data_IF_229984726713
#
_entry.id   IF_229984726713
#
_cell.length_a   1.000
_cell.length_b   1.000
_cell.length_c   1.000
_cell.angle_alpha   90.00
_cell.angle_beta   90.00
_cell.angle_gamma   90.00
#
_symmetry.space_group_name_H-M   'P 1'
#
loop_
_entity.id
_entity.type
_entity.pdbx_description
1 polymer ?
#
# COMPACT_ATOMS: atom_id res chain seq x y z
N UNK A 1 0.18 17.64 2.07
CA UNK A 1 -1.29 16.93 1.56
C UNK A 1 -2.24 17.05 1.87
N UNK A 2 -4.06 17.17 1.59
CA UNK A 2 -5.04 17.10 2.54
C UNK A 2 -5.42 15.75 2.40
N UNK A 3 -5.08 15.18 1.62
CA UNK A 3 -5.57 13.17 1.26
C UNK A 3 -4.44 12.36 1.03
N UNK A 4 -4.25 11.06 1.49
CA UNK A 4 -4.59 9.97 1.40
C UNK A 4 -4.74 8.96 -0.09
N UNK A 5 -4.72 8.98 -0.87
CA UNK A 5 -5.72 7.63 -1.67
C UNK A 5 -4.84 6.47 -2.15
N UNK A 6 -5.34 5.47 -2.21
CA UNK A 6 -5.17 3.88 -2.66
C UNK A 6 -5.49 4.03 -3.72
N UNK A 7 -4.97 3.22 -4.83
CA UNK A 7 -5.90 3.07 -6.17
C UNK A 7 -5.69 1.26 -6.42
N UNK A 8 -6.78 0.70 -6.30
CA UNK A 8 -7.14 -0.55 -6.17
C UNK A 8 -7.57 -0.99 -7.53
N UNK A 9 -6.43 -1.25 -8.56
CA UNK A 9 -6.92 -1.71 -9.85
C UNK A 9 -6.86 -3.00 -10.34
N UNK A 10 -7.39 -3.88 -11.53
CA UNK A 10 -7.25 -5.49 -12.01
C UNK A 10 -8.31 -6.28 -11.09
N UNK A 11 -8.08 -7.29 -11.64
CA UNK A 11 -8.93 -8.96 -11.18
C UNK A 11 -9.20 -8.45 -9.45
N UNK A 12 -9.93 -9.04 -8.77
CA UNK A 12 -10.28 -9.03 -7.29
C UNK A 12 -10.07 -7.78 -6.16
N UNK A 13 -10.27 -6.67 -7.47
CA UNK A 13 -10.29 -5.13 -6.28
C UNK A 13 -10.97 -5.01 -5.62
N UNK A 14 -12.65 -5.53 -5.62
CA UNK A 14 -13.64 -5.36 -4.52
C UNK A 14 -13.48 -5.63 -3.82
N UNK A 15 -12.94 -7.14 -3.43
CA UNK A 15 -12.23 -8.08 -2.42
C UNK A 15 -11.35 -7.08 -1.73
N UNK A 16 -9.57 -6.75 -2.33
CA UNK A 16 -9.02 -5.83 -1.94
C UNK A 16 -9.54 -4.38 -1.24
N UNK A 17 -10.17 -3.75 -1.88
CA UNK A 17 -10.68 -2.21 -1.08
C UNK A 17 -11.61 -2.83 -0.19
N UNK A 18 -12.63 -3.75 0.04
CA UNK A 18 -13.31 -4.42 1.26
C UNK A 18 -12.33 -4.72 1.91
N UNK A 19 -11.54 -5.68 2.52
CA UNK A 19 -10.31 -5.48 3.00
C UNK A 19 -9.55 -4.64 3.51
N UNK A 20 -8.87 -3.55 2.76
CA UNK A 20 -8.63 -2.38 3.19
C UNK A 20 -9.53 -1.74 3.72
N UNK A 21 -10.79 -1.82 3.59
CA UNK A 21 -11.43 -0.81 4.65
C UNK A 21 -11.74 -0.99 5.63
N UNK A 22 -11.72 -3.16 5.83
CA UNK A 22 -11.91 -3.19 7.22
C UNK A 22 -10.91 -3.15 7.98
N UNK A 23 -9.45 -2.94 7.62
CA UNK A 23 -8.55 -2.83 8.46
C UNK A 23 -8.21 -1.28 8.82
N UNK A 24 -8.98 -0.36 8.18
CA UNK A 24 -9.39 1.29 8.07
C UNK A 24 -9.99 1.07 9.33
N UNK A 25 -11.27 0.38 9.30
CA UNK A 25 -11.97 0.37 10.74
C UNK A 25 -11.54 0.11 11.92
N UNK A 26 -10.84 -1.09 11.79
CA UNK A 26 -10.05 -1.80 13.09
C UNK A 26 -8.79 -0.56 13.39
N UNK A 27 -8.29 0.26 12.27
CA UNK A 27 -7.62 1.00 13.00
C UNK A 27 -8.26 2.65 13.20
N UNK A 28 -9.74 2.63 13.30
CA UNK A 28 -10.14 4.05 13.08
C UNK A 28 -9.73 5.11 12.53
N UNK A 29 -9.44 4.34 11.43
CA UNK A 29 -9.26 5.34 9.77
C UNK A 29 -10.45 5.50 9.42
N UNK A 30 -10.70 6.62 9.24
CA UNK A 30 -11.91 7.24 8.00
C UNK A 30 -12.12 7.11 6.64
N UNK A 31 -12.12 6.22 5.91
CA UNK A 31 -12.09 5.85 3.97
C UNK A 31 -13.47 5.92 3.86
N UNK A 32 -13.11 6.99 2.39
CA UNK A 32 -14.13 6.77 1.77
C UNK A 32 -13.97 6.27 0.40
N UNK A 33 -14.67 5.30 -0.52
CA UNK A 33 -14.17 4.68 -1.56
C UNK A 33 -14.77 5.02 -2.74
N UNK A 34 -14.13 5.27 -3.45
CA UNK A 34 -14.76 6.16 -5.27
C UNK A 34 -14.66 4.99 -6.14
N UNK A 35 -15.23 4.73 -6.74
CA UNK A 35 -15.22 3.92 -8.02
C UNK A 35 -14.51 4.60 -9.13
N UNK A 36 -13.22 4.07 -9.67
CA UNK A 36 -12.44 4.27 -10.54
C UNK A 36 -13.19 5.45 -11.82
N UNK A 37 -12.63 6.27 -12.53
CA UNK A 37 -12.91 6.35 -13.78
C UNK A 37 -13.36 5.70 -15.17
N UNK A 38 -12.41 4.50 -15.24
CA UNK A 38 -13.07 3.44 -15.93
C UNK A 38 -13.67 2.62 -15.47
N UNK A 39 -14.58 2.75 -14.30
CA UNK A 39 -15.13 1.77 -13.63
C UNK A 39 -14.26 0.36 -13.43
N UNK A 40 -13.50 -0.35 -13.86
CA UNK A 40 -12.77 -1.22 -13.69
C UNK A 40 -11.72 -1.58 -12.21
N UNK A 41 -11.72 -0.77 -11.01
CA UNK A 41 -11.14 -0.39 -10.23
C UNK A 41 -11.77 0.47 -9.26
N UNK A 42 -11.22 1.02 -8.05
CA UNK A 42 -11.31 2.25 -7.10
C UNK A 42 -10.45 2.25 -6.47
N UNK A 43 -10.55 3.77 -5.19
CA UNK A 43 -9.98 4.89 -5.08
C UNK A 43 -10.40 4.78 -3.47
N UNK A 44 -9.39 4.34 -2.74
CA UNK A 44 -9.67 4.37 -1.04
C UNK A 44 -8.75 6.05 -0.76
N UNK A 45 -9.75 6.81 -0.25
CA UNK A 45 -9.26 8.03 0.24
C UNK A 45 -9.85 8.52 1.78
N UNK A 46 -8.29 8.97 1.97
CA UNK A 46 -8.31 9.41 3.92
C UNK A 46 -7.99 10.80 3.44
N UNK A 47 -9.33 11.47 4.22
CA UNK A 47 -8.52 12.87 4.01
C UNK A 47 -8.27 13.59 5.41
N UNK A 48 -7.58 14.69 5.18
CA UNK A 48 -6.91 15.32 7.10
C UNK A 48 -7.71 16.57 6.69
N UNK A 49 -8.01 16.67 8.28
CA UNK A 49 -8.65 18.07 8.66
C UNK A 49 -7.34 19.29 7.78
N UNK A 50 -6.03 18.70 8.10
CA UNK A 50 -5.46 20.10 7.39
C UNK A 50 -4.13 19.21 6.82
N UNK A 51 -3.06 20.22 6.59
CA UNK A 51 -1.99 19.83 5.86
C UNK A 51 -1.05 18.88 6.48
N UNK A 52 -1.01 17.75 6.00
CA UNK A 52 -0.04 16.61 6.31
C UNK A 52 1.00 16.42 5.50
N UNK A 53 2.27 16.16 5.83
CA UNK A 53 3.52 16.18 5.29
C UNK A 53 3.62 14.62 4.79
N UNK A 54 4.02 14.77 3.48
CA UNK A 54 3.54 13.43 2.68
C UNK A 54 4.41 12.16 2.76
N UNK A 55 5.93 12.44 3.64
CA UNK A 55 6.06 11.19 4.19
C UNK A 55 5.00 10.73 5.16
N UNK A 56 4.43 11.31 6.48
CA UNK A 56 3.48 11.05 7.23
C UNK A 56 2.34 10.30 6.63
N UNK A 57 1.67 10.98 5.78
CA UNK A 57 0.87 10.34 4.51
C UNK A 57 1.06 8.53 4.25
N UNK A 58 2.36 8.89 3.98
CA UNK A 58 2.76 7.53 2.84
C UNK A 58 3.37 6.43 4.02
N UNK A 59 3.52 6.67 5.21
CA UNK A 59 3.37 5.74 6.20
C UNK A 59 2.44 5.40 6.97
N UNK A 60 1.79 6.23 6.93
CA UNK A 60 0.30 5.60 7.13
C UNK A 60 -0.44 4.50 6.10
N UNK A 61 -0.74 5.07 4.93
CA UNK A 61 -0.92 4.39 3.68
C UNK A 61 0.12 3.02 3.92
N UNK A 62 1.46 2.90 4.02
CA UNK A 62 1.67 1.91 4.04
C UNK A 62 1.80 0.64 4.60
N UNK A 63 1.66 1.55 6.38
CA UNK A 63 0.92 1.05 7.48
C UNK A 63 -0.46 -0.07 7.24
N UNK A 64 -1.06 0.68 6.55
CA UNK A 64 -2.51 0.64 6.66
C UNK A 64 -2.15 -0.88 5.46
N UNK A 65 -1.97 -1.05 4.61
CA UNK A 65 -1.85 -1.81 3.19
C UNK A 65 -0.68 -3.15 4.02
N UNK A 66 0.21 -2.39 4.81
CA UNK A 66 0.74 -3.89 5.19
C UNK A 66 0.08 -4.83 6.20
N UNK A 67 -0.85 -3.93 7.15
CA UNK A 67 -1.86 -4.94 7.81
C UNK A 67 -2.80 -5.59 7.12
N UNK A 68 -3.30 -5.09 6.00
CA UNK A 68 -3.95 -5.55 4.93
C UNK A 68 -3.98 -6.69 4.36
N UNK A 69 -2.29 -6.77 4.00
CA UNK A 69 -1.59 -7.80 3.54
C UNK A 69 -1.32 -8.82 4.33
N UNK A 70 -1.49 -8.45 6.09
CA UNK A 70 -1.00 -9.71 6.55
C UNK A 70 -2.57 -10.71 7.11
N UNK A 71 -3.69 -10.07 6.42
CA UNK A 71 -4.56 -10.53 6.66
C UNK A 71 -5.63 -11.98 5.48
N UNK A 72 -4.81 -10.67 4.15
CA UNK A 72 -5.16 -10.73 2.94
C UNK A 72 -3.92 -10.87 1.98
N UNK A 73 -3.91 -12.56 1.51
CA UNK A 73 -2.11 -12.85 1.15
C UNK A 73 -2.46 -12.21 -0.94
N UNK A 74 -3.74 -12.14 -1.09
CA UNK A 74 -3.79 -12.02 -2.77
C UNK A 74 -3.41 -10.40 -2.85
N UNK A 75 -3.31 -9.42 -1.33
CA UNK A 75 -2.99 -7.73 -2.04
C UNK A 75 -1.54 -7.81 -2.25
N UNK A 76 -0.89 -7.74 -3.27
CA UNK A 76 0.52 -7.21 -3.49
C UNK A 76 1.44 -6.57 -3.04
N UNK A 77 2.59 -6.74 -3.13
CA UNK A 77 3.67 -5.69 -2.80
C UNK A 77 3.67 -4.64 -4.04
N UNK A 78 2.98 -5.21 -5.08
CA UNK A 78 2.77 -3.76 -6.42
C UNK A 78 1.68 -2.77 -5.64
N UNK A 79 0.96 -2.80 -4.73
CA UNK A 79 -0.28 -2.19 -4.37
C UNK A 79 0.57 -0.68 -3.31
N UNK A 80 1.68 -0.71 -2.49
CA UNK A 80 2.56 0.20 -2.06
C UNK A 80 3.00 0.98 -3.05
N UNK A 81 3.15 0.84 -4.78
CA UNK A 81 3.46 1.68 -5.63
C UNK A 81 1.91 2.82 -5.90
N UNK A 82 0.96 2.44 -5.26
CA UNK A 82 -0.54 2.51 -5.76
C UNK A 82 -1.09 3.87 -4.48
N UNK A 83 0.16 4.40 -3.75
CA UNK A 83 -0.15 5.41 -2.92
C UNK A 83 -0.15 6.81 -3.31
N UNK A 84 -1.07 7.55 -3.42
CA UNK A 84 -0.73 9.50 -3.57
C UNK A 84 -1.04 9.96 -1.99
N UNK A 85 -0.06 10.80 -2.05
CA UNK A 85 0.99 10.85 -2.43
C UNK A 85 1.73 9.45 -2.45
N UNK A 86 2.93 9.39 -3.50
CA UNK A 86 4.00 8.32 -3.88
C UNK A 86 5.38 8.66 -3.44
N UNK A 87 5.53 9.86 -3.51
CA UNK A 87 6.77 10.11 -3.18
C UNK A 87 6.71 12.00 -2.21
N UNK A 88 7.97 11.95 -1.28
CA UNK A 88 7.50 13.09 -0.41
C UNK A 88 8.30 14.53 -1.23
N UNK A 89 8.48 14.75 -1.91
CA UNK A 89 8.98 15.40 -2.65
C UNK A 89 8.56 15.31 -3.81
N UNK A 90 8.29 16.91 -4.67
CA UNK A 90 7.30 17.02 -5.80
C UNK A 90 8.76 16.87 -7.08
N UNK A 91 8.80 16.24 -8.43
CA UNK A 91 9.70 16.11 -9.41
C UNK A 91 10.14 17.46 -9.66
N UNK A 92 11.73 18.07 -10.18
CA UNK A 92 11.41 19.62 -10.36
C UNK A 92 11.74 19.82 -12.11
N UNK A 93 10.32 20.41 -12.44
CA UNK A 93 9.60 20.43 -13.35
C UNK A 93 8.70 20.04 -13.81
N UNK A 94 8.21 19.21 -12.95
CA UNK A 94 6.95 18.19 -13.44
C UNK A 94 5.94 17.80 -11.98
N UNK A 95 4.89 17.27 -12.42
CA UNK A 95 3.93 17.00 -11.13
C UNK A 95 3.85 15.92 -10.39
N UNK A 96 4.91 14.92 -10.43
CA UNK A 96 4.62 13.93 -9.73
C UNK A 96 3.82 12.72 -10.31
N UNK A 97 3.33 12.19 -9.35
CA UNK A 97 2.18 10.79 -9.71
C UNK A 97 0.97 11.82 -9.44
N UNK A 98 0.15 11.44 -10.62
CA UNK A 98 -1.17 12.20 -10.99
C UNK A 98 -2.09 10.98 -10.53
N UNK A 99 -3.18 11.24 -9.63
CA UNK A 99 -4.43 10.66 -9.52
C UNK A 99 -5.47 11.25 -10.20
N UNK A 100 -6.33 10.45 -10.76
CA UNK A 100 -7.74 11.26 -11.31
C UNK A 100 -8.73 11.58 -9.98
N UNK A 101 -8.72 12.74 -9.90
CA UNK A 101 -9.96 13.21 -9.01
C UNK A 101 -11.25 12.66 -9.26
N UNK A 102 -12.32 12.46 -8.27
CA UNK A 102 -13.52 12.18 -8.46
C UNK A 102 -14.34 12.98 -8.73
N UNK A 103 -15.82 12.75 -9.19
CA UNK A 103 -16.92 13.56 -9.34
C UNK A 103 -16.79 13.84 -10.83
N UNK A 104 -15.80 13.39 -12.03
CA UNK A 104 -16.09 13.90 -13.61
C UNK A 104 -17.02 13.47 -14.05
N UNK A 105 -17.46 14.88 -14.71
CA UNK A 105 -18.48 14.90 -15.20
C UNK A 105 -19.06 13.83 -16.11
N UNK A 106 -18.46 13.43 -17.15
CA UNK A 106 -18.60 12.02 -18.28
C UNK A 106 -18.30 10.72 -17.34
N UNK A 107 -17.54 10.39 -16.85
CA UNK A 107 -17.05 9.34 -15.83
C UNK A 107 -18.88 8.75 -15.06
N UNK A 108 -19.17 10.09 -14.46
CA UNK A 108 -20.42 10.13 -13.72
C UNK A 108 -21.84 9.46 -14.61
N UNK A 109 -21.66 10.11 -15.73
CA UNK A 109 -22.78 9.06 -16.39
C UNK A 109 -22.62 7.61 -16.69
N UNK A 110 -21.92 7.22 -16.30
CA UNK A 110 -21.60 5.46 -16.23
C UNK A 110 -21.64 5.15 -14.64
N UNK A 111 -21.91 5.77 -14.11
CA UNK A 111 -22.05 5.53 -12.71
C UNK A 111 -20.33 5.33 -12.06
N UNK A 112 -19.27 6.05 -13.09
CA UNK A 112 -18.07 5.82 -12.78
C UNK A 112 -17.60 7.09 -12.04
N UNK A 113 -16.47 7.30 -11.33
CA UNK A 113 -15.67 8.43 -10.78
C UNK A 113 -16.57 8.84 -9.63
N UNK A 114 -17.40 8.32 -8.95
CA UNK A 114 -18.35 8.63 -7.79
C UNK A 114 -18.00 7.37 -6.30
N UNK A 115 -18.57 8.30 -5.57
CA UNK A 115 -18.14 7.40 -4.58
C UNK A 115 -19.24 6.71 -4.26
N UNK A 116 -18.97 5.17 -3.14
CA UNK A 116 -19.75 4.08 -2.92
C UNK A 116 -19.90 3.38 -2.03
N UNK A 117 -21.22 3.10 -1.48
CA UNK A 117 -21.32 2.25 -0.68
C UNK A 117 -20.72 0.65 -0.47
N UNK A 118 -21.05 0.23 0.67
CA UNK A 118 -20.56 -1.36 1.18
C UNK A 118 -20.92 -2.14 -0.03
N UNK A 119 -21.59 -1.90 -1.22
CA UNK A 119 -22.74 -2.72 -2.01
C UNK A 119 -21.86 -2.25 -3.31
N UNK A 120 -21.10 -1.10 -3.24
CA UNK A 120 -20.58 -0.33 -4.81
C UNK A 120 -21.76 0.37 -5.46
N UNK A 121 -22.60 0.73 -5.16
CA UNK A 121 -23.46 1.54 -4.94
C UNK A 121 -23.29 2.93 -5.23
N UNK A 122 -23.42 4.34 -5.95
CA UNK A 122 -23.48 5.20 -6.03
C UNK A 122 -24.07 5.47 -4.61
N UNK A 123 -23.32 6.85 -4.03
CA UNK A 123 -24.23 7.59 -2.96
C UNK A 123 -25.30 8.16 -3.73
N UNK A 124 -26.81 8.76 -3.56
CA UNK A 124 -27.79 9.29 -3.88
C UNK A 124 -26.89 10.97 -4.48
N UNK A 125 -26.68 11.54 -3.42
CA UNK A 125 -26.12 12.65 -3.07
C UNK A 125 -24.99 12.66 -2.75
N UNK A 126 -23.41 13.59 -3.78
CA UNK A 126 -22.22 12.71 -3.75
C UNK A 126 -22.11 14.17 -2.34
N UNK A 127 -22.17 14.96 -2.72
CA UNK A 127 -21.70 16.02 -2.17
C UNK A 127 -22.44 16.68 -0.41
N UNK A 128 -23.87 15.90 -0.23
CA UNK A 128 -24.33 15.05 0.90
C UNK A 128 -22.88 14.21 1.85
N UNK A 129 -22.40 13.19 1.25
CA UNK A 129 -21.52 11.99 1.37
C UNK A 129 -20.33 12.91 1.96
N UNK A 130 -19.53 13.69 0.95
CA UNK A 130 -18.67 14.43 1.15
C UNK A 130 -18.39 15.10 2.31
N UNK A 131 -19.52 16.19 2.35
CA UNK A 131 -19.83 16.96 3.66
C UNK A 131 -19.65 16.19 5.01
N UNK A 132 -20.26 14.25 5.27
CA UNK A 132 -20.18 14.25 6.21
C UNK A 132 -19.54 13.58 6.60
N UNK A 133 -18.40 13.25 5.37
CA UNK A 133 -17.27 12.17 6.00
C UNK A 133 -16.43 12.75 7.12
N UNK A 134 -15.71 12.21 8.04
CA UNK A 134 -14.76 11.92 8.84
C UNK A 134 -13.50 12.65 8.56
N UNK A 135 -12.71 13.53 8.67
CA UNK A 135 -11.27 13.76 8.29
C UNK A 135 -10.39 13.07 9.53
N UNK A 136 -9.82 12.57 9.26
CA UNK A 136 -8.42 12.47 10.05
C UNK A 136 -7.64 13.76 11.17
N UNK A 137 -7.33 14.26 11.98
CA UNK A 137 -6.49 15.21 12.53
C UNK A 137 -5.30 14.93 11.90
N UNK A 138 -4.35 15.82 12.25
CA UNK A 138 -2.96 15.13 11.68
C UNK A 138 -2.51 15.02 13.18
N UNK A 139 -2.94 15.02 14.50
CA UNK A 139 -2.26 13.97 15.60
C UNK A 139 -2.47 12.78 15.55
N UNK A 140 -3.95 12.50 15.39
CA UNK A 140 -4.66 10.88 14.83
C UNK A 140 -3.32 10.28 13.46
N UNK A 141 -2.97 10.48 12.57
CA UNK A 141 -1.89 10.48 11.20
C UNK A 141 -0.85 9.86 11.64
N UNK A 142 -0.09 11.12 12.58
CA UNK A 142 1.56 11.31 13.24
C UNK A 142 1.35 9.86 14.20
N UNK A 143 0.07 9.96 14.99
CA UNK A 143 0.31 8.69 16.41
C UNK A 143 0.48 7.61 15.55
N UNK A 144 -0.37 7.24 14.68
CA UNK A 144 -0.32 5.70 13.73
C UNK A 144 0.39 5.61 12.60
N UNK A 145 1.07 6.48 12.07
CA UNK A 145 2.40 6.42 11.30
C UNK A 145 3.68 5.93 12.15
N UNK A 146 4.11 7.11 13.40
CA UNK A 146 5.07 6.65 14.52
C UNK A 146 4.71 5.34 15.01
N UNK A 147 3.95 4.77 15.31
CA UNK A 147 3.64 3.77 16.07
C UNK A 147 4.08 2.38 14.87
N UNK A 148 3.42 2.58 13.89
CA UNK A 148 3.69 1.54 12.84
C UNK A 148 5.35 1.60 12.57
N UNK A 149 6.03 2.79 12.24
CA UNK A 149 6.74 2.67 11.91
C UNK A 149 8.15 2.36 13.02
N UNK A 150 7.61 2.29 14.52
CA UNK A 150 8.55 1.67 15.87
C UNK A 150 8.50 0.19 15.93
N UNK A 151 7.45 -0.31 14.95
CA UNK A 151 6.74 -1.92 15.23
C UNK A 151 7.24 -2.70 13.78
N UNK A 152 8.01 -1.66 13.00
CA UNK A 152 8.48 -2.10 11.86
C UNK A 152 7.68 -2.61 10.62
N UNK A 153 6.33 -2.00 10.88
CA UNK A 153 5.37 -2.54 9.92
C UNK A 153 5.08 -1.32 9.11
N UNK A 154 6.13 -0.59 8.50
CA UNK A 154 6.12 0.66 7.42
C UNK A 154 7.18 -0.33 6.27
N UNK A 155 6.84 -0.75 5.25
CA UNK A 155 7.40 -1.07 3.97
C UNK A 155 7.27 0.27 2.80
N UNK A 156 8.51 -0.13 2.44
CA UNK A 156 9.07 0.69 0.94
C UNK A 156 8.96 2.05 1.32
N UNK A 157 8.91 2.97 2.34
CA UNK A 157 9.24 4.30 3.29
C UNK A 157 10.33 3.87 4.09
N UNK A 158 10.83 4.72 3.43
CA UNK A 158 12.14 5.20 4.84
C UNK A 158 11.92 5.50 5.88
N UNK A 159 12.69 4.76 6.95
CA UNK A 159 12.06 5.45 8.28
C UNK A 159 12.49 7.33 8.82
N UNK A 160 13.65 7.28 8.09
CA UNK A 160 14.02 9.00 8.57
C UNK A 160 14.68 9.66 7.53
N UNK A 161 14.45 11.11 7.16
CA UNK A 161 14.64 12.06 6.35
C UNK A 161 16.09 12.04 5.69
N UNK A 162 17.22 11.67 6.63
CA UNK A 162 18.28 11.07 6.41
C UNK A 162 19.03 10.23 5.34
N UNK A 163 17.85 9.35 5.93
CA UNK A 163 18.04 8.01 4.74
C UNK A 163 17.38 8.17 3.52
N UNK A 164 16.58 8.71 3.02
CA UNK A 164 16.13 9.28 2.00
C UNK A 164 17.37 10.16 0.78
N UNK A 165 18.39 10.92 1.65
CA UNK A 165 18.93 11.58 0.85
C UNK A 165 19.94 11.22 0.76
N UNK A 166 20.68 9.77 1.65
CA UNK A 166 21.42 8.94 1.38
C UNK A 166 21.43 8.46 0.27
N UNK A 167 22.57 7.78 -0.52
CA UNK A 167 22.97 7.13 -1.87
C UNK A 167 22.20 5.35 -1.64
N UNK A 168 21.50 5.27 -2.68
CA UNK A 168 20.58 3.98 -2.39
C UNK A 168 21.75 3.09 -2.22
N UNK A 169 23.04 2.85 -2.45
CA UNK A 169 24.01 1.92 -2.26
C UNK A 169 24.92 1.71 -1.03
N UNK A 170 24.75 2.83 -0.96
CA UNK A 170 25.19 2.92 0.86
C UNK A 170 24.54 1.90 1.52
N UNK A 171 25.35 1.17 2.25
CA UNK A 171 25.08 0.03 2.91
C UNK A 171 24.54 0.43 4.27
N UNK A 172 22.98 0.71 4.63
CA UNK A 172 23.26 0.81 6.33
C UNK A 172 24.03 -0.52 6.87
N UNK A 173 24.48 0.27 7.88
CA UNK A 173 25.36 -0.85 9.18
C UNK A 173 23.93 -1.44 9.51
N UNK A 174 24.43 -2.99 9.62
CA UNK A 174 23.35 -4.16 10.05
C UNK A 174 22.07 -3.79 10.87
N UNK A 175 21.60 -2.80 11.34
CA UNK A 175 20.75 -3.17 12.05
C UNK A 175 19.78 -4.08 11.88
N UNK A 176 19.68 -4.54 13.33
CA UNK A 176 19.10 -6.31 13.28
C UNK A 176 17.58 -5.90 12.24
N UNK A 177 17.51 -6.94 11.33
CA UNK A 177 16.62 -6.93 10.18
C UNK A 177 14.95 -6.91 11.36
N UNK A 178 14.41 -6.14 11.54
CA UNK A 178 13.24 -6.31 12.91
C UNK A 178 12.01 -7.00 11.82
N UNK A 179 12.45 -8.55 11.87
CA UNK A 179 11.07 -9.01 11.43
C UNK A 179 9.79 -8.89 12.36
N UNK A 180 8.91 -8.45 11.42
CA UNK A 180 7.58 -8.39 11.95
C UNK A 180 7.11 -10.34 12.92
N UNK A 181 6.88 -9.75 13.56
CA UNK A 181 6.02 -11.17 14.83
C UNK A 181 4.95 -11.51 13.94
N UNK A 182 5.17 -13.17 13.78
CA UNK A 182 3.92 -13.88 13.42
C UNK A 182 3.41 -13.89 14.13
N UNK A 183 2.06 -13.24 14.23
CA UNK A 183 1.34 -14.17 14.96
C UNK A 183 -0.22 -14.54 14.71
N UNK A 184 -0.21 -15.27 15.48
CA UNK A 184 -1.57 -16.54 14.71
C UNK A 184 -0.95 -17.76 14.82
N UNK A 185 -2.17 -18.92 14.54
CA UNK A 185 -1.50 -20.54 14.47
C UNK A 185 -0.78 -20.69 13.36
N UNK A 186 0.50 -21.03 13.19
CA UNK A 186 1.45 -21.24 12.45
C UNK A 186 1.18 -23.07 11.86
N UNK A 187 1.62 -23.33 10.96
CA UNK A 187 1.48 -24.84 10.71
C UNK A 187 2.67 -25.69 11.34
N UNK A 188 2.48 -26.90 12.05
CA UNK A 188 3.63 -27.59 12.95
C UNK A 188 4.99 -27.62 11.91
N UNK A 189 4.33 -27.54 10.01
CA UNK A 189 5.70 -28.26 9.20
C UNK A 189 5.18 -27.66 8.03
N UNK A 190 6.19 -27.07 7.32
CA UNK A 190 5.83 -26.70 6.37
C UNK A 190 6.52 -27.41 4.85
N UNK A 191 6.01 -27.72 3.86
CA UNK A 191 6.77 -28.56 3.25
C UNK A 191 7.38 -27.99 1.98
N UNK A 192 8.75 -28.02 1.93
CA UNK A 192 9.52 -27.10 0.64
C UNK A 192 10.12 -27.91 -0.58
N UNK A 193 9.57 -27.85 -1.71
CA UNK A 193 10.20 -28.58 -2.80
C UNK A 193 11.52 -27.20 -3.04
N UNK A 194 12.68 -27.82 -3.14
CA UNK A 194 13.94 -27.35 -3.72
C UNK A 194 14.22 -27.62 -5.15
N UNK A 195 14.26 -26.35 -6.25
CA UNK A 195 14.38 -27.44 -7.54
C UNK A 195 15.42 -25.73 -8.51
N UNK A 196 15.13 -25.18 -9.34
CA UNK A 196 15.42 -23.61 -10.19
C UNK A 196 15.00 -23.03 -8.66
N UNK A 197 13.94 -23.10 -8.07
CA UNK A 197 13.30 -22.04 -7.22
C UNK A 197 13.38 -23.04 -5.70
N UNK A 198 12.34 -22.28 -4.95
CA UNK A 198 12.24 -22.72 -3.78
C UNK A 198 10.39 -22.61 -3.51
N UNK A 199 9.78 -24.03 -3.84
CA UNK A 199 8.28 -24.19 -3.93
C UNK A 199 7.63 -24.45 -2.76
N UNK A 200 6.78 -23.72 -2.15
CA UNK A 200 6.24 -23.89 -1.03
C UNK A 200 4.52 -24.23 -1.87
N UNK A 201 3.57 -25.00 -0.61
CA UNK A 201 2.01 -25.22 -0.76
C UNK A 201 1.53 -23.94 -0.68
N UNK A 202 0.71 -23.08 -1.18
CA UNK A 202 -0.01 -22.38 -0.10
C UNK A 202 -1.18 -22.53 0.37
N UNK A 203 -1.79 -23.70 -0.16
CA UNK A 203 -3.17 -24.27 0.90
C UNK A 203 -2.97 -24.51 2.45
N UNK A 204 -1.69 -24.44 2.58
CA UNK A 204 -1.42 -24.69 4.50
C UNK A 204 -0.90 -23.59 5.06
N UNK A 205 -0.82 -22.25 4.21
CA UNK A 205 0.07 -21.19 4.20
C UNK A 205 -0.85 -20.17 5.13
N UNK A 206 -0.61 -19.40 6.28
CA UNK A 206 -1.61 -18.26 6.92
C UNK A 206 -1.49 -17.80 6.36
N UNK A 207 -2.12 -16.18 5.66
CA UNK A 207 -1.75 -15.28 5.40
C UNK A 207 -0.63 -14.45 5.66
N UNK A 208 -0.28 -14.32 6.97
CA UNK A 208 0.43 -13.09 7.66
C UNK A 208 1.81 -14.24 7.38
N UNK A 209 1.99 -15.66 7.29
CA UNK A 209 2.95 -16.19 6.76
C UNK A 209 3.76 -16.07 5.46
N UNK A 210 2.56 -16.75 4.51
CA UNK A 210 2.63 -15.94 2.99
C UNK A 210 3.15 -14.68 2.77
N UNK A 211 2.62 -13.77 3.69
CA UNK A 211 3.56 -12.51 3.31
C UNK A 211 4.85 -12.29 4.03
N UNK A 212 4.95 -13.14 4.95
CA UNK A 212 6.85 -12.68 5.78
C UNK A 212 7.19 -13.29 4.52
N UNK A 213 7.49 -14.57 3.93
CA UNK A 213 8.08 -15.77 3.08
C UNK A 213 8.14 -14.45 1.69
N UNK A 214 7.21 -13.75 0.94
CA UNK A 214 6.75 -13.06 0.05
C UNK A 214 8.11 -11.71 0.13
N UNK A 215 8.13 -11.15 1.77
CA UNK A 215 9.22 -10.54 2.13
C UNK A 215 10.73 -10.66 2.08
N UNK A 216 10.92 -11.78 2.32
CA UNK A 216 12.40 -12.66 2.00
C UNK A 216 12.51 -11.86 0.67
N UNK A 217 11.65 -12.08 -0.30
CA UNK A 217 11.95 -12.08 -1.63
C UNK A 217 11.75 -10.79 -2.24
N UNK A 218 11.71 -9.50 -1.44
CA UNK A 218 11.59 -8.48 -1.89
C UNK A 218 12.77 -7.63 -0.94
N UNK A 219 12.79 -6.44 -1.70
CA UNK A 219 13.82 -5.51 -1.31
C UNK A 219 13.33 -4.05 -2.06
N UNK A 220 13.80 -2.70 -1.47
CA UNK A 220 13.67 -1.72 -1.79
C UNK A 220 14.16 -1.27 -3.27
N UNK A 221 13.51 -0.54 -4.21
CA UNK A 221 14.06 -0.61 -5.53
C UNK A 221 14.95 0.50 -5.75
N UNK A 222 16.52 0.88 -5.84
CA UNK A 222 17.14 1.79 -5.76
C UNK A 222 16.85 2.54 -6.65
N UNK A 223 16.19 2.04 -7.67
CA UNK A 223 16.15 3.20 -9.20
C UNK A 223 15.19 4.08 -8.82
N UNK A 224 13.88 3.71 -7.94
CA UNK A 224 13.18 4.54 -7.19
C UNK A 224 13.45 5.61 -6.64
N UNK A 225 14.54 5.22 -5.68
CA UNK A 225 15.05 6.41 -4.35
C UNK A 225 16.21 7.26 -5.02
N UNK A 226 16.49 6.99 -6.37
CA UNK A 226 17.62 7.71 -7.14
C UNK A 226 16.84 8.32 -7.78
N UNK A 227 15.61 8.12 -8.33
CA UNK A 227 15.10 8.69 -9.29
C UNK A 227 14.18 10.10 -8.60
N UNK A 228 13.84 9.78 -6.85
CA UNK A 228 12.95 10.55 -6.20
C UNK A 228 14.22 11.77 -5.94
N UNK A 229 15.47 10.91 -5.27
CA UNK A 229 16.21 12.15 -4.93
C UNK A 229 16.77 12.96 -5.99
N UNK A 230 16.65 13.00 -7.15
CA UNK A 230 16.89 13.92 -8.20
C UNK A 230 15.53 14.94 -8.91
N UNK A 231 14.37 14.52 -7.63
CA UNK A 231 13.40 14.62 -8.17
C UNK A 231 13.01 14.13 -9.62
N UNK A 232 13.18 13.40 -10.20
CA UNK A 232 12.40 12.48 -11.45
C UNK A 232 11.09 12.07 -11.17
N UNK A 233 10.39 12.16 -12.47
CA UNK A 233 9.10 10.86 -12.20
C UNK A 233 9.40 9.74 -11.65
N UNK A 234 8.70 9.02 -10.82
CA UNK A 234 9.16 7.69 -9.94
C UNK A 234 7.68 6.53 -10.76
N UNK A 235 6.52 7.32 -11.83
CA UNK A 235 5.32 6.73 -11.88
C UNK A 235 5.58 5.06 -13.10
N UNK A 236 6.81 5.26 -13.00
CA UNK A 236 6.84 3.74 -14.01
C UNK A 236 8.25 3.13 -13.31
N UNK A 237 8.62 3.17 -12.20
CA UNK A 237 9.69 2.58 -11.25
C UNK A 237 8.85 2.37 -10.04
N UNK A 238 8.75 0.68 -9.79
CA UNK A 238 8.25 0.47 -8.79
C UNK A 238 9.21 0.78 -7.50
N UNK A 239 8.30 0.86 -6.34
CA UNK A 239 9.43 1.23 -4.74
C UNK A 239 10.03 -0.14 -4.54
N UNK A 240 8.81 -1.42 -4.48
CA UNK A 240 9.73 -2.69 -4.17
C UNK A 240 9.50 -3.48 -5.34
N UNK A 241 10.46 -4.28 -5.18
CA UNK A 241 10.49 -5.66 -6.28
C UNK A 241 10.32 -6.54 -5.60
N UNK A 242 9.76 -7.32 -5.78
CA UNK A 242 9.32 -8.43 -5.19
C UNK A 242 9.37 -9.72 -6.49
N UNK A 243 10.40 -10.58 -6.23
CA UNK A 243 10.91 -11.92 -6.99
C UNK A 243 9.95 -12.92 -6.56
N UNK A 244 9.55 -13.00 -5.48
CA UNK A 244 8.14 -14.10 -4.87
C UNK A 244 7.24 -13.96 -6.60
N UNK A 245 7.14 -15.34 -6.70
CA UNK A 245 5.99 -15.41 -7.53
C UNK A 245 4.44 -16.27 -6.82
N UNK A 246 3.60 -16.43 -7.17
CA UNK A 246 2.53 -17.82 -6.65
C UNK A 246 1.88 -18.04 -8.48
N UNK A 247 1.97 -19.42 -8.30
CA UNK A 247 1.71 -19.92 -9.47
C UNK A 247 0.98 -21.35 -9.37
N UNK A 248 0.16 -22.05 -9.78
CA UNK A 248 -0.79 -23.11 -9.67
C UNK A 248 -0.77 -23.70 -8.02
N UNK A 249 -1.38 -22.97 -6.91
CA UNK A 249 -1.38 -23.30 -5.72
C UNK A 249 0.20 -23.13 -5.01
N UNK A 250 1.19 -22.70 -5.37
CA UNK A 250 2.46 -23.00 -4.96
C UNK A 250 2.97 -21.31 -4.89
N UNK A 251 3.85 -20.80 -3.68
CA UNK A 251 5.09 -19.65 -3.58
C UNK A 251 5.98 -20.05 -4.02
N UNK A 252 6.40 -19.64 -4.97
CA UNK A 252 8.32 -19.02 -5.69
C UNK A 252 8.46 -18.30 -5.01
N UNK A 253 9.89 -18.66 -4.62
CA UNK A 253 11.01 -17.87 -3.93
C UNK A 253 12.60 -18.31 -5.01
N UNK A 254 13.23 -16.97 -4.90
CA UNK A 254 14.28 -17.83 -5.36
C UNK A 254 15.44 -18.33 -4.19
N UNK A 255 16.25 -19.12 -5.06
CA UNK A 255 17.15 -19.90 -4.25
C UNK A 255 18.01 -19.05 -2.88
N UNK A 256 18.61 -18.03 -3.08
CA UNK A 256 19.18 -17.06 -2.06
C UNK A 256 18.37 -16.26 -0.91
N UNK A 257 17.27 -16.15 -1.04
CA UNK A 257 16.36 -15.61 0.03
C UNK A 257 16.45 -15.82 1.37
#
# INVERSE_FOLDING_TARGET
CYFLAVDFDKEGWQDNITAFKQTCSENDVPVAVERSRSGNGAHAWIFFEDKLPAFTARRLGSFLLTETMSKHYQLDMKSYDRLFPNQDTMPKGGFGNLIALPLQKEAAKFGNSLFVNDNFKPYPDQWEFLSSIRKMSIGEAEHLANNAARQGKVIGVRISPREETDPPWLRLPSGKKQYLPIVGNLPESVELTIANRVYIKTDILPSVLMNQLKRLAAFQNPEFYRRQSLRLSTSLTPRVICCSEITDGYLSLPRGC
#
